data_IF_681741643534
#
_entry.id   IF_681741643534
#
_cell.length_a   1.000
_cell.length_b   1.000
_cell.length_c   1.000
_cell.angle_alpha   90.00
_cell.angle_beta   90.00
_cell.angle_gamma   90.00
#
_symmetry.space_group_name_H-M   'P 1'
#
loop_
_entity.id
_entity.type
_entity.pdbx_description
1 polymer ?
#
# COMPACT_ATOMS: atom_id res chain seq x y z
N UNK A 1 -10.70 -6.76 17.02
CA UNK A 1 -10.84 -7.52 15.35
C UNK A 1 -9.55 -7.94 15.22
N UNK A 2 -9.39 -9.25 14.23
CA UNK A 2 -7.67 -10.09 14.10
C UNK A 2 -7.80 -9.29 12.65
N UNK A 3 -6.53 -8.92 11.98
CA UNK A 3 -6.80 -8.52 11.00
C UNK A 3 -5.66 -9.20 10.45
N UNK A 4 -5.50 -9.93 8.73
CA UNK A 4 -4.26 -10.15 8.49
C UNK A 4 -3.80 -9.81 7.14
N UNK A 5 -3.21 -8.62 6.97
CA UNK A 5 -2.58 -7.81 5.80
C UNK A 5 -1.58 -8.86 5.08
N UNK A 6 -1.38 -8.98 3.61
CA UNK A 6 -0.43 -9.54 3.40
C UNK A 6 -0.26 -8.41 1.88
N UNK A 7 1.31 -7.96 1.77
CA UNK A 7 2.04 -7.29 1.39
C UNK A 7 2.76 -7.74 0.44
N UNK A 8 2.49 -7.74 -1.13
CA UNK A 8 3.44 -8.52 -2.05
C UNK A 8 4.74 -7.18 -2.28
N UNK A 9 5.51 -7.49 -2.32
CA UNK A 9 6.85 -6.55 -2.38
C UNK A 9 7.82 -7.09 -2.87
N UNK A 10 8.72 -6.27 -4.28
CA UNK A 10 9.63 -6.64 -4.91
C UNK A 10 10.17 -4.95 -4.86
N UNK A 11 11.96 -5.09 -5.30
CA UNK A 11 12.38 -4.19 -5.18
C UNK A 11 14.02 -4.49 -6.11
N UNK A 12 14.15 -4.49 -7.25
CA UNK A 12 15.26 -5.04 -7.71
C UNK A 12 15.67 -4.43 -8.99
N UNK A 13 16.08 -5.14 -9.95
CA UNK A 13 16.63 -4.36 -11.36
C UNK A 13 15.31 -4.24 -12.19
N UNK A 14 15.44 -3.24 -12.87
CA UNK A 14 13.95 -2.87 -13.90
C UNK A 14 13.75 -4.16 -14.70
N UNK A 15 12.67 -4.65 -15.03
CA UNK A 15 12.28 -5.33 -16.09
C UNK A 15 11.30 -5.04 -17.36
N UNK A 16 11.91 -4.93 -18.39
CA UNK A 16 11.12 -3.91 -19.02
C UNK A 16 10.03 -4.51 -19.31
N UNK A 17 9.46 -5.40 -18.95
CA UNK A 17 7.88 -6.40 -19.49
C UNK A 17 6.99 -5.59 -18.28
N UNK A 18 7.62 -5.54 -17.46
CA UNK A 18 6.75 -5.03 -15.91
C UNK A 18 7.10 -3.61 -15.54
N UNK A 19 7.20 -3.04 -16.42
CA UNK A 19 7.34 -1.30 -15.91
C UNK A 19 6.68 -0.77 -14.73
N UNK A 20 5.58 -1.28 -14.42
CA UNK A 20 4.62 -1.38 -13.34
C UNK A 20 5.66 -1.41 -11.66
N UNK A 21 6.37 -2.93 -12.02
CA UNK A 21 6.62 -3.19 -10.54
C UNK A 21 8.07 -2.17 -10.46
N UNK A 22 7.96 -1.92 -9.63
CA UNK A 22 9.51 -1.07 -8.88
C UNK A 22 9.62 0.09 -9.43
N UNK A 23 8.87 0.83 -10.15
CA UNK A 23 8.89 1.76 -11.19
C UNK A 23 9.10 2.87 -10.39
N UNK A 24 9.72 2.81 -9.30
CA UNK A 24 10.50 3.95 -8.47
C UNK A 24 11.70 3.85 -8.71
N UNK A 25 12.54 4.83 -9.02
CA UNK A 25 13.91 5.10 -9.96
C UNK A 25 14.46 5.45 -8.68
N UNK A 26 13.75 5.58 -7.74
CA UNK A 26 14.44 6.01 -6.20
C UNK A 26 13.79 5.35 -5.31
N UNK A 27 15.48 4.65 -4.92
CA UNK A 27 15.39 3.92 -3.76
C UNK A 27 14.45 4.43 -2.24
N UNK A 28 14.58 5.59 -1.58
CA UNK A 28 14.30 6.29 -0.63
C UNK A 28 13.06 6.54 -1.19
N UNK A 29 12.66 7.00 -1.95
CA UNK A 29 11.13 7.41 -2.24
C UNK A 29 10.22 5.95 -1.41
N UNK A 30 11.08 4.41 -2.03
CA UNK A 30 10.32 3.53 -1.59
C UNK A 30 10.31 3.03 -0.70
N UNK A 31 11.37 3.34 0.49
CA UNK A 31 11.56 3.10 1.38
C UNK A 31 10.72 3.82 2.44
N UNK A 32 10.11 5.56 2.04
CA UNK A 32 9.78 6.37 2.77
C UNK A 32 8.34 5.71 2.74
N UNK A 33 7.20 5.42 1.47
CA UNK A 33 6.42 5.09 1.18
C UNK A 33 5.65 3.75 1.80
N UNK A 34 6.57 2.60 1.66
CA UNK A 34 6.86 1.13 2.59
C UNK A 34 6.41 1.27 3.92
N UNK A 35 7.61 2.62 4.42
CA UNK A 35 7.64 2.83 6.05
C UNK A 35 6.05 3.65 6.29
N UNK A 36 5.77 4.26 5.52
CA UNK A 36 4.43 4.95 6.03
C UNK A 36 3.02 3.79 5.80
N UNK A 37 3.31 3.21 4.63
CA UNK A 37 2.70 2.10 4.82
C UNK A 37 2.23 1.22 6.01
N UNK A 38 3.20 0.63 6.45
CA UNK A 38 3.34 -0.24 7.91
C UNK A 38 3.33 0.86 8.85
N UNK A 39 3.43 1.73 9.17
CA UNK A 39 3.22 2.88 9.87
C UNK A 39 1.82 3.21 10.25
N UNK A 40 1.39 3.60 9.53
CA UNK A 40 -0.36 4.06 9.25
C UNK A 40 -1.53 2.85 9.81
N UNK A 41 -0.52 1.54 9.17
CA UNK A 41 -1.04 -0.10 9.59
C UNK A 41 -1.08 -0.21 11.40
N UNK A 42 0.15 0.28 11.50
CA UNK A 42 0.50 0.12 13.66
C UNK A 42 -0.38 1.54 14.13
N UNK A 43 0.21 2.39 13.64
CA UNK A 43 -0.78 3.80 14.17
C UNK A 43 -2.38 3.20 14.52
N UNK A 44 -3.23 2.65 13.34
CA UNK A 44 -4.61 2.39 13.47
C UNK A 44 -4.86 1.45 14.20
N UNK A 45 -4.26 0.25 13.46
CA UNK A 45 -4.80 -1.12 14.34
C UNK A 45 -3.84 -1.85 14.77
N UNK A 46 -2.79 -1.21 15.11
CA UNK A 46 -1.50 -1.84 16.00
C UNK A 46 -2.56 -2.13 17.64
N UNK A 47 -1.51 -2.87 18.61
CA UNK A 47 -2.38 -3.04 19.74
C UNK A 47 -1.33 -2.18 20.62
N UNK A 48 0.12 -2.06 20.65
CA UNK A 48 1.18 -1.57 21.24
C UNK A 48 0.69 0.26 21.75
N UNK A 49 0.00 0.38 22.10
CA UNK A 49 -0.07 1.45 22.50
C UNK A 49 0.54 1.42 23.89
N UNK A 50 1.22 3.45 24.01
CA UNK A 50 1.68 3.63 25.34
C UNK A 50 2.26 5.01 25.67
N UNK A 51 1.28 5.42 27.17
CA UNK A 51 1.85 6.44 27.40
C UNK A 51 2.62 7.14 27.98
N UNK A 52 3.15 8.39 27.68
CA UNK A 52 4.55 9.21 28.12
C UNK A 52 3.87 9.48 29.80
N UNK A 53 4.10 9.53 30.60
CA UNK A 53 4.35 10.13 32.41
C UNK A 53 5.53 11.03 32.64
N UNK A 54 5.47 11.92 32.45
CA UNK A 54 6.97 13.11 32.64
C UNK A 54 7.61 12.36 31.77
N UNK A 55 8.83 12.28 32.41
CA UNK A 55 10.06 11.51 31.45
C UNK A 55 9.88 10.14 31.15
N UNK A 56 8.70 9.10 31.70
CA UNK A 56 8.78 8.01 30.93
C UNK A 56 7.68 7.27 30.31
N UNK A 57 7.93 6.66 28.95
CA UNK A 57 7.56 5.86 28.31
C UNK A 57 7.02 4.23 29.63
N UNK A 58 5.47 4.48 30.03
CA UNK A 58 4.91 3.80 30.86
C UNK A 58 3.86 2.38 30.09
N UNK A 59 3.48 1.61 30.74
CA UNK A 59 2.55 0.61 30.30
C UNK A 59 2.15 0.21 29.18
N UNK A 60 1.88 -0.56 28.35
CA UNK A 60 0.64 -0.66 27.40
C UNK A 60 -0.41 -0.10 27.66
N UNK A 61 -1.08 0.94 27.04
CA UNK A 61 -2.48 1.03 27.10
C UNK A 61 -3.09 0.33 26.36
N UNK A 62 -3.78 -0.82 26.90
CA UNK A 62 -4.78 -1.58 26.14
C UNK A 62 -6.09 -1.00 26.62
N UNK A 63 -6.18 0.27 25.69
CA UNK A 63 -7.64 0.79 25.72
C UNK A 63 -8.65 0.60 25.34
N UNK A 64 -9.27 -0.67 25.23
CA UNK A 64 -10.07 -0.84 24.66
C UNK A 64 -10.67 -1.17 23.17
N UNK A 65 -9.17 -1.12 22.14
CA UNK A 65 -9.11 -0.50 20.73
C UNK A 65 -8.57 -2.29 20.65
N UNK A 66 -9.70 -2.77 20.34
CA UNK A 66 -9.81 -4.64 20.03
C UNK A 66 -9.13 -4.73 18.57
N UNK A 67 -8.48 -4.27 18.08
CA UNK A 67 -7.48 -4.22 17.09
C UNK A 67 -5.68 -5.34 17.16
N UNK A 68 -5.87 -6.20 15.98
CA UNK A 68 -4.61 -7.23 16.24
C UNK A 68 -4.12 -7.35 14.61
N UNK A 69 -3.23 -6.39 14.27
CA UNK A 69 -2.98 -6.76 13.20
C UNK A 69 -1.56 -7.56 13.07
N UNK A 70 -1.46 -8.03 11.42
CA UNK A 70 -0.49 -8.83 11.52
C UNK A 70 -0.43 -8.99 9.81
N UNK A 71 0.70 -8.42 9.43
CA UNK A 71 1.65 -7.91 8.44
C UNK A 71 2.48 -8.89 7.60
N UNK A 72 2.08 -9.61 6.89
CA UNK A 72 2.96 -10.11 6.21
C UNK A 72 3.78 -9.50 4.69
N UNK A 73 4.58 -10.17 4.22
CA UNK A 73 5.42 -9.47 3.54
C UNK A 73 5.59 -10.83 2.82
N UNK A 74 5.66 -10.98 1.78
CA UNK A 74 5.97 -11.58 0.48
C UNK A 74 6.73 -11.12 -0.57
N UNK A 75 8.32 -11.76 -0.64
CA UNK A 75 9.46 -11.13 -1.37
C UNK A 75 10.13 -11.78 -1.42
N UNK A 76 11.16 -11.30 -2.88
CA UNK A 76 12.21 -12.60 -3.47
C UNK A 76 13.22 -12.34 -2.20
N UNK A 77 14.26 -13.17 -2.33
CA UNK A 77 15.14 -13.35 -1.19
C UNK A 77 15.99 -12.00 -1.03
N UNK A 78 16.46 -11.58 -2.44
CA UNK A 78 17.50 -10.95 -2.95
C UNK A 78 17.13 -9.59 -3.71
N UNK A 79 15.84 -8.93 -3.58
CA UNK A 79 14.61 -8.07 -4.15
C UNK A 79 13.98 -7.20 -3.68
N UNK A 80 14.56 -7.15 -2.31
CA UNK A 80 13.82 -6.23 -1.68
C UNK A 80 14.54 -4.63 -0.71
N UNK A 81 13.97 -4.00 -0.27
CA UNK A 81 14.34 -3.21 0.47
C UNK A 81 14.37 -3.77 2.14
N UNK A 82 13.62 -4.75 2.63
CA UNK A 82 13.32 -4.82 3.71
C UNK A 82 14.04 -4.19 5.03
N UNK A 83 15.58 -4.12 4.85
CA UNK A 83 16.67 -4.53 5.62
C UNK A 83 17.08 -3.00 5.68
N UNK A 84 17.07 -2.15 5.28
CA UNK A 84 16.82 -0.34 5.13
C UNK A 84 15.54 -0.24 5.70
N UNK A 85 14.36 -0.48 6.27
CA UNK A 85 13.03 -0.23 6.47
C UNK A 85 13.56 -0.21 7.74
N UNK A 86 14.18 1.07 8.77
CA UNK A 86 13.60 0.98 10.27
C UNK A 86 12.95 0.43 11.18
N UNK A 87 12.33 -0.49 10.60
CA UNK A 87 11.65 -1.13 11.85
C UNK A 87 11.89 -1.83 12.99
N UNK A 88 10.98 -1.34 14.05
CA UNK A 88 10.69 -2.74 15.36
C UNK A 88 10.79 -4.30 14.68
N UNK A 89 11.70 -5.12 15.88
CA UNK A 89 11.43 -6.10 15.50
C UNK A 89 10.42 -7.09 15.84
N UNK A 90 9.24 -7.71 14.89
CA UNK A 90 8.56 -8.75 15.15
C UNK A 90 6.77 -7.14 14.80
N UNK A 91 7.46 -6.12 13.84
CA UNK A 91 6.36 -5.37 13.64
C UNK A 91 6.17 -5.77 12.23
N UNK A 92 6.66 -6.85 11.07
CA UNK A 92 6.30 -7.51 9.92
C UNK A 92 6.60 -8.83 9.97
N UNK A 93 6.06 -9.84 9.81
CA UNK A 93 7.05 -11.00 9.39
C UNK A 93 7.17 -11.05 7.44
N UNK A 94 8.45 -11.78 7.33
CA UNK A 94 8.81 -11.58 5.66
C UNK A 94 8.73 -13.08 5.44
N UNK A 95 8.03 -13.29 4.40
CA UNK A 95 8.08 -14.39 3.85
C UNK A 95 8.35 -14.54 2.02
N UNK A 96 9.47 -15.02 1.92
CA UNK A 96 10.32 -15.33 0.81
C UNK A 96 9.59 -16.37 -0.47
N UNK A 97 9.00 -15.98 -1.41
CA UNK A 97 8.46 -17.03 -2.38
C UNK A 97 9.93 -17.24 -3.41
N UNK A 98 9.21 -18.85 -4.47
CA UNK A 98 9.94 -18.74 -5.47
C UNK A 98 9.20 -18.27 -6.66
N UNK A 99 9.53 -17.06 -7.13
CA UNK A 99 8.63 -17.20 -7.98
C UNK A 99 9.21 -15.87 -9.25
N UNK A 100 8.43 -16.17 -10.42
CA UNK A 100 8.76 -14.42 -11.57
C UNK A 100 8.47 -13.33 -10.70
N UNK A 101 9.21 -11.95 -10.12
CA UNK A 101 8.53 -10.95 -9.85
C UNK A 101 7.12 -10.33 -9.87
N UNK A 102 7.22 -10.61 -11.01
CA UNK A 102 5.39 -10.38 -11.40
C UNK A 102 4.27 -11.36 -10.64
N UNK A 103 4.93 -12.13 -10.12
CA UNK A 103 3.80 -13.55 -9.74
C UNK A 103 4.12 -13.34 -8.30
N UNK A 104 4.72 -12.51 -7.52
CA UNK A 104 4.80 -12.03 -6.43
C UNK A 104 2.91 -12.49 -5.65
N UNK A 105 2.20 -10.62 -6.04
CA UNK A 105 1.34 -10.88 -6.07
C UNK A 105 0.15 -11.95 -5.96
N UNK A 106 0.61 -12.88 -7.42
CA UNK A 106 -0.70 -14.42 -7.20
C UNK A 106 -0.08 -14.97 -6.21
N UNK A 107 0.72 -15.29 -5.22
CA UNK A 107 0.75 -15.64 -3.74
C UNK A 107 0.14 -15.38 -2.75
N UNK A 108 -0.39 -14.36 -2.86
CA UNK A 108 -1.09 -13.95 -1.69
C UNK A 108 -2.21 -14.18 -1.31
N UNK A 109 -3.23 -15.20 -2.59
CA UNK A 109 -4.44 -15.53 -1.77
C UNK A 109 -3.62 -17.27 -1.10
N UNK A 110 -2.99 -17.80 -1.54
CA UNK A 110 -2.62 -19.74 -0.91
C UNK A 110 -2.50 -18.69 0.38
N UNK A 111 -1.45 -17.85 1.00
CA UNK A 111 -1.48 -17.20 2.42
C UNK A 111 -2.15 -16.65 3.11
N UNK A 112 -3.28 -16.17 2.39
CA UNK A 112 -4.76 -15.97 2.95
C UNK A 112 -5.41 -17.21 3.16
N UNK A 113 -5.69 -18.32 2.47
CA UNK A 113 -6.28 -19.05 2.41
C UNK A 113 -5.80 -19.97 4.06
N UNK A 114 -4.67 -20.85 3.64
CA UNK A 114 -3.51 -20.84 5.20
C UNK A 114 -3.63 -20.41 6.08
N UNK A 115 -4.20 -19.13 6.43
CA UNK A 115 -4.39 -18.62 7.69
C UNK A 115 -6.18 -18.74 8.04
N UNK A 116 -7.21 -18.96 7.07
CA UNK A 116 -8.58 -19.05 7.18
C UNK A 116 -8.98 -19.89 8.48
N UNK A 117 -9.86 -18.62 8.75
CA UNK A 117 -10.28 -19.23 9.95
C UNK A 117 -9.78 -18.43 11.04
N UNK A 118 -8.69 -18.36 11.14
CA UNK A 118 -8.27 -16.97 12.23
C UNK A 118 -7.90 -15.55 12.70
N UNK A 119 -8.21 -15.04 11.54
CA UNK A 119 -8.99 -13.10 11.38
C UNK A 119 -10.58 -13.47 11.21
N UNK A 120 -10.52 -11.98 11.27
CA UNK A 120 -12.03 -11.17 11.24
C UNK A 120 -11.87 -10.33 9.61
N UNK A 121 -10.31 -10.21 9.51
CA UNK A 121 -10.04 -10.14 8.07
C UNK A 121 -9.07 -10.45 7.26
N UNK A 122 -9.27 -10.40 6.15
CA UNK A 122 -8.43 -11.25 4.74
C UNK A 122 -8.08 -9.65 3.77
N UNK A 123 -6.98 -9.34 3.66
CA UNK A 123 -6.17 -8.33 3.01
C UNK A 123 -5.21 -8.26 2.09
N UNK A 124 -5.66 -8.21 0.74
CA UNK A 124 -4.23 -7.59 -0.15
C UNK A 124 -3.97 -6.16 -0.28
N UNK A 125 -2.61 -5.31 0.12
CA UNK A 125 -2.37 -4.06 0.16
C UNK A 125 -1.34 -3.87 -1.02
N UNK A 126 -0.90 -3.07 -1.71
CA UNK A 126 0.51 -2.89 -2.38
C UNK A 126 1.52 -2.17 -1.17
N UNK A 127 2.74 -2.62 -1.43
CA UNK A 127 3.60 -1.60 -0.24
C UNK A 127 3.32 0.05 -0.37
N UNK A 128 2.74 0.55 -1.13
CA UNK A 128 2.80 1.78 -1.48
C UNK A 128 1.40 2.83 -0.82
N UNK A 129 0.45 1.77 -0.47
CA UNK A 129 -0.52 2.51 -0.02
C UNK A 129 -0.89 2.80 1.98
N UNK A 130 -1.38 3.80 1.64
CA UNK A 130 -1.97 4.03 3.48
C UNK A 130 -2.95 3.99 3.57
N UNK A 131 -3.88 3.59 4.64
CA UNK A 131 -4.61 3.59 5.24
C UNK A 131 -5.03 4.85 6.50
N UNK A 132 -5.47 5.70 6.38
CA UNK A 132 -5.52 6.87 7.31
C UNK A 132 -6.59 7.00 8.24
N UNK A 133 -7.99 5.95 7.71
CA UNK A 133 -8.95 6.34 8.58
C UNK A 133 -9.07 4.96 9.79
N UNK A 134 -9.31 5.64 11.07
CA UNK A 134 -9.45 4.63 12.10
C UNK A 134 -10.59 3.58 11.84
N UNK A 135 -11.57 4.14 11.21
CA UNK A 135 -13.10 3.43 10.82
C UNK A 135 -13.24 2.95 9.64
N UNK A 136 -12.01 2.27 8.74
CA UNK A 136 -11.53 1.83 7.63
C UNK A 136 -12.72 0.56 7.77
N UNK A 137 -12.17 -0.32 9.08
CA UNK A 137 -12.37 -2.40 8.44
C UNK A 137 -13.99 -1.84 8.95
N UNK A 138 -14.50 -0.95 9.97
CA UNK A 138 -15.87 -0.86 10.80
C UNK A 138 -16.69 -0.24 9.42
N UNK A 139 -16.38 0.51 8.26
CA UNK A 139 -17.37 0.91 7.32
C UNK A 139 -17.12 -0.77 6.51
N UNK A 140 -15.92 -1.49 6.22
CA UNK A 140 -16.52 -2.20 5.42
C UNK A 140 -16.86 -3.93 5.88
N UNK A 141 -17.09 -3.56 7.09
CA UNK A 141 -17.82 -4.71 7.70
C UNK A 141 -19.20 -4.38 8.10
N UNK A 142 -19.31 -2.93 8.05
CA UNK A 142 -21.03 -2.38 7.91
C UNK A 142 -21.44 -2.38 6.44
N UNK A 143 -20.28 -2.16 5.67
CA UNK A 143 -21.06 -2.23 3.92
C UNK A 143 -21.36 -3.91 3.99
N UNK A 144 -20.57 -4.88 3.75
CA UNK A 144 -20.93 -6.04 4.10
C UNK A 144 -22.18 -6.70 4.77
N UNK A 145 -22.10 -6.16 5.69
CA UNK A 145 -23.66 -6.67 6.01
C UNK A 145 -24.99 -6.07 6.10
N UNK A 146 -25.01 -4.99 5.39
CA UNK A 146 -26.10 -4.13 4.76
C UNK A 146 -26.38 -4.79 3.47
N UNK A 147 -25.06 -4.86 2.48
CA UNK A 147 -25.24 -5.33 1.30
C UNK A 147 -25.34 -7.02 0.68
N UNK A 148 -24.95 -7.63 1.55
CA UNK A 148 -24.83 -8.79 1.62
C UNK A 148 -23.17 -9.49 1.12
N UNK A 149 -23.05 -10.73 1.08
CA UNK A 149 -21.75 -11.56 1.05
C UNK A 149 -21.38 -11.32 -0.30
N UNK A 150 -22.00 -11.56 -1.30
CA UNK A 150 -21.20 -11.38 -2.78
C UNK A 150 -20.82 -9.44 -2.97
N UNK A 151 -21.38 -8.64 -2.22
CA UNK A 151 -20.98 -6.83 -2.18
C UNK A 151 -19.85 -7.17 -1.76
N UNK A 152 -18.55 -6.35 -2.52
CA UNK A 152 -17.40 -6.11 -1.99
C UNK A 152 -17.48 -4.05 -2.21
N UNK A 153 -17.16 -3.86 -1.57
CA UNK A 153 -16.35 -2.77 -0.95
C UNK A 153 -14.89 -2.03 -1.28
N UNK A 154 -15.08 -1.29 -2.45
CA UNK A 154 -13.51 -0.85 -2.61
C UNK A 154 -12.79 0.38 -2.09
N UNK A 155 -11.79 0.31 -2.22
CA UNK A 155 -11.59 2.15 -1.64
C UNK A 155 -11.12 2.90 -3.13
N UNK A 156 -11.53 4.07 -2.94
CA UNK A 156 -10.24 5.13 -3.83
C UNK A 156 -9.64 5.55 -3.40
N UNK A 157 -8.45 5.32 -4.19
CA UNK A 157 -7.27 5.91 -3.99
C UNK A 157 -7.28 7.33 -4.40
N UNK A 158 -6.54 8.17 -3.64
CA UNK A 158 -5.76 9.07 -3.87
C UNK A 158 -4.27 9.76 -3.59
N UNK A 159 -3.82 10.60 -4.61
CA UNK A 159 -2.35 11.19 -4.30
C UNK A 159 -2.48 12.86 -3.54
N UNK A 160 -1.70 13.14 -2.95
CA UNK A 160 -1.51 14.69 -2.17
C UNK A 160 -0.17 15.15 -3.84
N UNK A 161 -1.18 16.31 -4.07
CA UNK A 161 -0.66 17.18 -4.50
C UNK A 161 0.32 18.05 -4.12
N UNK A 162 1.45 18.61 -4.97
CA UNK A 162 2.48 19.22 -3.96
C UNK A 162 2.35 20.75 -4.95
N UNK A 163 1.22 20.55 -5.79
CA UNK A 163 0.59 21.97 -6.45
C UNK A 163 0.43 23.25 -4.99
N UNK A 164 0.28 25.10 -5.46
CA UNK A 164 -0.16 25.64 -4.87
C UNK A 164 -0.62 25.73 -3.94
N UNK A 165 -2.18 24.77 -4.54
CA UNK A 165 -3.06 23.64 -2.96
C UNK A 165 -2.73 23.00 -2.95
N UNK A 166 -2.23 22.26 -1.80
CA UNK A 166 -2.47 20.83 -1.15
C UNK A 166 -3.50 20.41 -1.71
N UNK A 167 -3.85 19.67 -3.21
CA UNK A 167 -4.82 19.37 -3.66
C UNK A 167 -4.96 17.59 -3.55
N UNK A 168 -5.87 16.93 -3.14
CA UNK A 168 -6.32 15.66 -3.13
C UNK A 168 -6.47 15.02 -4.41
N UNK A 169 -6.22 14.62 -5.22
CA UNK A 169 -6.37 13.93 -6.64
C UNK A 169 -6.68 12.37 -6.53
N UNK A 170 -7.47 12.05 -7.04
CA UNK A 170 -8.06 10.91 -7.25
C UNK A 170 -7.45 9.83 -8.64
N UNK A 171 -7.47 9.10 -7.93
CA UNK A 171 -5.73 8.35 -9.17
C UNK A 171 -6.73 7.49 -9.41
N UNK A 172 -7.69 6.76 -9.49
CA UNK A 172 -8.40 6.04 -10.00
C UNK A 172 -9.37 6.51 -11.39
N UNK A 173 -8.58 5.99 -12.88
CA UNK A 173 -9.16 6.69 -13.83
C UNK A 173 -9.96 5.86 -14.05
N UNK A 174 -11.10 6.48 -15.13
CA UNK A 174 -11.97 5.29 -16.07
C UNK A 174 -11.45 4.31 -16.78
N UNK A 175 -11.55 2.96 -16.83
CA UNK A 175 -10.98 2.59 -17.67
C UNK A 175 -11.69 2.22 -19.22
N UNK A 176 -11.22 1.88 -20.45
CA UNK A 176 -11.79 1.76 -21.54
C UNK A 176 -13.07 0.22 -21.23
N UNK A 177 -14.20 0.25 -21.77
CA UNK A 177 -15.39 -0.75 -21.57
C UNK A 177 -14.88 -2.42 -21.63
N UNK A 178 -13.62 -2.26 -22.59
CA UNK A 178 -13.07 -3.67 -23.05
C UNK A 178 -12.31 -4.44 -21.80
N UNK A 179 -12.67 -3.50 -20.54
CA UNK A 179 -11.61 -4.40 -19.58
C UNK A 179 -12.62 -4.83 -18.60
N UNK A 180 -14.25 -4.12 -18.57
CA UNK A 180 -15.24 -4.15 -17.83
C UNK A 180 -15.85 -6.01 -17.97
N UNK A 181 -16.37 -5.97 -18.50
CA UNK A 181 -16.92 -7.73 -18.81
C UNK A 181 -16.26 -8.34 -17.76
N UNK A 182 -15.65 -8.76 -17.04
CA UNK A 182 -15.06 -9.76 -15.79
C UNK A 182 -15.88 -9.64 -14.97
N UNK A 183 -16.16 -7.93 -14.36
CA UNK A 183 -16.84 -7.10 -13.83
C UNK A 183 -18.42 -6.94 -13.86
N UNK A 184 -18.94 -7.86 -14.80
CA UNK A 184 -20.40 -7.41 -15.03
C UNK A 184 -21.05 -8.35 -15.49
N UNK A 185 -21.93 -8.66 -14.43
CA UNK A 185 -23.29 -9.40 -14.20
C UNK A 185 -24.51 -9.55 -14.21
N UNK A 186 -25.36 -10.35 -15.43
CA UNK A 186 -26.52 -9.82 -15.36
C UNK A 186 -27.36 -9.75 -13.69
N UNK A 187 -27.99 -8.93 -13.63
CA UNK A 187 -28.31 -8.40 -12.27
C UNK A 187 -28.36 -7.80 -11.26
N UNK A 188 -26.89 -7.35 -11.80
CA UNK A 188 -26.10 -6.41 -10.94
C UNK A 188 -26.62 -4.80 -10.53
N UNK A 189 -26.74 -4.61 -9.40
CA UNK A 189 -27.48 -3.04 -9.15
C UNK A 189 -26.52 -2.19 -9.53
N UNK A 190 -26.71 -1.22 -10.25
CA UNK A 190 -25.88 -0.56 -10.99
C UNK A 190 -25.33 0.62 -9.55
N UNK A 191 -25.95 0.83 -8.71
CA UNK A 191 -25.97 1.43 -7.64
C UNK A 191 -26.46 1.00 -6.39
N UNK A 192 -25.82 0.85 -5.22
CA UNK A 192 -26.50 0.57 -3.99
C UNK A 192 -26.43 2.04 -3.00
N UNK A 193 -27.62 1.87 -2.18
CA UNK A 193 -27.55 3.21 -0.93
C UNK A 193 -27.71 2.51 0.25
N UNK A 194 -27.10 2.78 1.17
CA UNK A 194 -27.32 2.49 2.69
C UNK A 194 -27.02 3.67 3.54
N UNK A 195 -27.33 3.64 4.74
CA UNK A 195 -27.42 4.70 5.62
C UNK A 195 -26.04 4.33 6.96
N UNK A 196 -24.51 5.18 6.90
CA UNK A 196 -23.45 5.07 7.71
C UNK A 196 -23.70 5.87 8.79
N UNK A 197 -23.82 5.98 10.20
CA UNK A 197 -24.10 6.60 11.14
C UNK A 197 -25.09 8.65 11.20
N UNK A 198 -26.81 7.56 10.43
CA UNK A 198 -27.10 8.33 10.13
C UNK A 198 -27.15 9.52 8.80
N UNK A 199 -26.03 9.09 8.06
CA UNK A 199 -25.27 9.34 6.88
C UNK A 199 -25.67 8.86 5.76
N UNK A 200 -26.92 9.45 4.94
CA UNK A 200 -27.01 8.73 3.18
C UNK A 200 -25.63 8.16 2.49
N UNK A 201 -24.54 7.17 2.30
CA UNK A 201 -24.27 6.92 1.38
C UNK A 201 -24.31 5.89 0.08
N UNK A 202 -23.81 6.01 -1.26
CA UNK A 202 -23.99 5.63 -2.35
C UNK A 202 -22.71 4.92 -3.01
N UNK A 203 -23.50 4.01 -3.23
CA UNK A 203 -21.78 3.50 -4.20
C UNK A 203 -22.23 3.03 -5.56
N UNK A 204 -21.31 2.63 -6.33
CA UNK A 204 -21.47 2.24 -7.53
C UNK A 204 -20.65 0.93 -7.80
N UNK A 205 -21.18 0.33 -9.13
CA UNK A 205 -20.50 0.19 -9.92
C UNK A 205 -19.03 0.56 -10.24
N UNK A 206 -18.15 0.58 -9.99
CA UNK A 206 -17.22 1.57 -10.64
C UNK A 206 -16.48 0.90 -12.40
N UNK A 207 -16.34 2.46 -12.79
CA UNK A 207 -15.45 1.66 -14.41
C UNK A 207 -14.19 1.72 -14.63
N UNK A 208 -13.43 2.08 -12.87
CA UNK A 208 -12.35 1.04 -12.68
C UNK A 208 -12.27 0.32 -11.19
N UNK A 209 -12.61 -0.46 -11.37
CA UNK A 209 -12.61 -2.18 -10.69
C UNK A 209 -11.04 -1.66 -9.01
N UNK A 210 -9.94 -1.31 -10.01
CA UNK A 210 -9.30 -1.56 -9.41
C UNK A 210 -8.73 -0.79 -8.24
N UNK A 211 -8.36 -0.95 -7.32
CA UNK A 211 -8.35 -0.28 -6.41
C UNK A 211 -6.37 -1.02 -5.00
N UNK A 212 -5.67 -1.53 -6.21
CA UNK A 212 -4.17 -2.10 -5.39
C UNK A 212 -4.34 -2.94 -4.62
N UNK A 213 -5.77 -3.44 -3.90
CA UNK A 213 -6.14 -3.85 -2.87
C UNK A 213 -7.30 -4.59 -2.65
N UNK A 214 -7.55 -5.34 -2.07
CA UNK A 214 -8.81 -5.90 -1.32
C UNK A 214 -8.78 -6.30 0.20
N UNK A 215 -9.92 -6.23 0.63
CA UNK A 215 -10.04 -6.66 2.39
C UNK A 215 -11.58 -7.44 2.04
N UNK A 216 -11.64 -8.50 2.97
CA UNK A 216 -12.39 -9.53 2.65
C UNK A 216 -12.74 -9.92 4.31
N UNK A 217 -14.05 -9.88 4.26
CA UNK A 217 -14.44 -10.39 5.91
C UNK A 217 -14.09 -11.66 5.81
N UNK A 218 -13.97 -12.65 6.81
CA UNK A 218 -13.96 -14.22 6.99
C UNK A 218 -14.77 -14.86 6.25
N UNK A 219 -16.26 -14.65 6.35
CA UNK A 219 -16.97 -15.20 5.64
C UNK A 219 -17.28 -14.92 4.19
N UNK A 220 -16.57 -13.72 3.70
CA UNK A 220 -15.78 -13.70 2.46
C UNK A 220 -15.17 -14.32 1.76
N UNK A 221 -14.13 -14.30 2.65
CA UNK A 221 -12.52 -15.23 2.44
C UNK A 221 -13.23 -17.04 1.98
N UNK A 222 -13.77 -17.13 3.13
CA UNK A 222 -14.63 -18.67 3.04
C UNK A 222 -15.66 -19.34 2.01
N UNK A 223 -16.34 -17.69 1.55
CA UNK A 223 -16.82 -18.14 0.29
C UNK A 223 -15.85 -18.22 -1.23
N UNK A 224 -14.77 -17.18 -0.89
CA UNK A 224 -13.94 -16.88 -2.45
C UNK A 224 -13.38 -18.37 -2.29
N UNK A 225 -12.39 -18.79 -0.64
CA UNK A 225 -11.83 -20.00 -1.13
C UNK A 225 -12.38 -21.38 -1.36
N UNK A 226 -13.66 -21.61 -1.66
CA UNK A 226 -14.69 -22.55 -2.38
C UNK A 226 -15.16 -22.25 -3.26
N UNK A 227 -14.55 -21.37 -4.20
CA UNK A 227 -15.54 -21.01 -5.48
C UNK A 227 -14.07 -21.29 -6.47
N UNK A 228 -14.86 -21.89 -7.86
CA UNK A 228 -13.76 -22.81 -8.59
C UNK A 228 -12.87 -21.91 -9.36
N UNK A 229 -12.90 -20.43 -9.23
CA UNK A 229 -11.95 -19.56 -9.49
C UNK A 229 -10.77 -19.21 -9.09
N UNK A 230 -10.69 -20.21 -7.01
CA UNK A 230 -9.72 -19.45 -6.59
C UNK A 230 -8.62 -19.82 -6.87
N UNK A 231 -7.57 -19.39 -6.51
CA UNK A 231 -5.93 -19.39 -6.68
C UNK A 231 -5.84 -20.09 -8.31
N UNK A 232 -6.67 -19.92 -9.23
CA UNK A 232 -6.55 -19.93 -10.31
C UNK A 232 -5.13 -19.62 -11.42
N UNK A 233 -4.44 -18.18 -10.91
CA UNK A 233 -3.88 -17.26 -11.23
C UNK A 233 -3.67 -16.95 -12.68
N UNK A 234 -5.13 -16.43 -13.07
CA UNK A 234 -5.70 -15.81 -14.24
C UNK A 234 -4.86 -14.73 -14.15
N UNK A 235 -3.84 -14.22 -14.74
CA UNK A 235 -3.50 -12.79 -15.09
C UNK A 235 -4.01 -12.01 -16.55
N UNK A 236 -5.10 -12.49 -17.32
CA UNK A 236 -5.47 -11.79 -18.45
C UNK A 236 -5.69 -10.45 -18.24
N UNK A 237 -6.21 -9.69 -17.23
CA UNK A 237 -6.78 -8.53 -16.94
C UNK A 237 -5.64 -7.67 -16.64
N UNK A 238 -5.49 -6.51 -17.72
CA UNK A 238 -4.55 -5.64 -17.65
C UNK A 238 -2.75 -6.35 -17.57
N UNK A 239 -2.37 -6.99 -16.00
CA UNK A 239 -1.46 -7.76 -16.11
C UNK A 239 -1.13 -8.66 -14.20
N UNK A 240 -0.44 -9.06 -14.33
CA UNK A 240 -0.36 -9.98 -13.27
C UNK A 240 -0.99 -8.93 -11.54
N UNK A 241 -0.23 -8.14 -11.44
CA UNK A 241 -0.51 -7.34 -10.52
C UNK A 241 -1.80 -7.08 -10.29
N UNK A 242 -2.29 -6.53 -11.71
CA UNK A 242 -3.97 -5.87 -11.51
C UNK A 242 -4.75 -6.90 -11.74
N UNK A 243 -4.47 -8.54 -11.80
CA UNK A 243 -5.46 -9.13 -12.11
C UNK A 243 -5.11 -9.61 -10.57
N UNK A 244 -4.15 -10.21 -9.88
CA UNK A 244 -4.28 -10.52 -8.43
C UNK A 244 -4.76 -9.64 -7.56
N UNK A 245 -4.73 -8.45 -7.35
CA UNK A 245 -5.14 -7.27 -7.17
C UNK A 245 -7.33 -7.20 -7.08
N UNK A 246 -7.72 -7.58 -8.18
CA UNK A 246 -8.62 -7.44 -8.72
C UNK A 246 -9.84 -8.30 -9.36
N UNK A 247 -8.79 -8.77 -10.60
CA UNK A 247 -9.50 -9.47 -11.38
C UNK A 247 -10.21 -11.18 -10.40
N UNK A 248 -9.22 -11.50 -9.61
CA UNK A 248 -9.24 -12.84 -9.19
C UNK A 248 -10.62 -12.61 -7.94
N UNK A 249 -10.70 -11.62 -7.20
CA UNK A 249 -11.74 -11.54 -5.93
C UNK A 249 -13.45 -11.26 -7.07
N UNK A 250 -13.04 -10.53 -8.35
CA UNK A 250 -13.62 -9.50 -9.60
C UNK A 250 -14.54 -10.93 -9.59
N UNK A 251 -14.01 -12.06 -9.86
CA UNK A 251 -14.59 -12.98 -10.41
C UNK A 251 -15.77 -13.82 -9.83
N UNK A 252 -15.88 -13.16 -8.28
CA UNK A 252 -16.66 -14.15 -7.45
C UNK A 252 -17.43 -12.22 -6.62
N UNK A 253 -16.89 -11.37 -6.48
CA UNK A 253 -18.11 -10.46 -5.59
C UNK A 253 -17.99 -9.03 -7.14
N UNK A 254 -19.11 -8.78 -6.67
CA UNK A 254 -19.77 -7.22 -7.13
C UNK A 254 -18.83 -6.04 -6.28
N UNK A 255 -18.05 -5.66 -7.25
CA UNK A 255 -17.18 -4.66 -6.56
C UNK A 255 -17.55 -3.31 -6.91
N UNK A 256 -18.05 -2.80 -5.39
CA UNK A 256 -18.27 -1.48 -5.30
C UNK A 256 -17.39 -0.35 -4.59
N UNK A 257 -17.76 0.63 -5.24
CA UNK A 257 -16.59 2.05 -4.67
C UNK A 257 -17.15 2.89 -4.43
N UNK A 258 -17.38 4.08 -3.52
CA UNK A 258 -18.16 5.03 -2.90
C UNK A 258 -18.03 6.22 -4.24
N UNK A 259 -19.52 6.67 -4.66
CA UNK A 259 -19.70 7.71 -5.41
C UNK A 259 -19.51 8.59 -4.85
N UNK A 260 -19.36 9.73 -6.02
CA UNK A 260 -20.36 11.49 -6.19
C UNK A 260 -21.61 11.21 -5.31
N UNK A 261 -21.89 11.87 -4.35
CA UNK A 261 -20.95 13.26 -3.48
C UNK A 261 -19.75 13.08 -2.65
N UNK A 262 -19.31 11.70 -2.35
CA UNK A 262 -18.62 11.13 -1.16
C UNK A 262 -17.79 10.17 -1.75
N UNK A 263 -16.71 10.61 -2.54
CA UNK A 263 -15.47 9.53 -2.99
C UNK A 263 -14.91 9.07 -2.10
N UNK A 264 -15.07 9.70 -0.98
CA UNK A 264 -13.95 9.90 0.22
C UNK A 264 -14.41 9.23 1.20
N UNK A 265 -15.46 8.32 1.15
CA UNK A 265 -16.28 7.61 2.29
C UNK A 265 -15.41 6.44 2.20
N UNK A 266 -14.55 5.50 1.44
CA UNK A 266 -13.32 5.03 1.68
C UNK A 266 -12.24 5.22 0.83
N UNK A 267 -11.33 5.66 1.86
CA UNK A 267 -10.38 5.84 0.36
C UNK A 267 -8.74 5.23 1.10
N UNK A 268 -8.13 5.34 0.13
CA UNK A 268 -6.27 4.73 0.39
C UNK A 268 -5.48 5.83 -0.37
N UNK A 269 -4.38 6.13 0.51
CA UNK A 269 -3.49 7.28 0.12
C UNK A 269 -2.77 6.49 -1.01
N UNK A 270 -2.08 6.88 -2.56
CA UNK A 270 -1.37 5.89 -3.09
C UNK A 270 0.08 7.03 -2.90
N UNK A 271 1.41 6.55 -2.63
CA UNK A 271 2.29 7.26 -2.91
C UNK A 271 3.12 7.25 -4.15
N UNK A 272 4.02 8.31 -4.28
CA UNK A 272 5.24 8.28 -5.19
C UNK A 272 4.23 9.59 -6.46
N UNK A 273 3.08 10.17 -6.10
CA UNK A 273 2.68 11.29 -7.05
C UNK A 273 2.68 11.16 -8.44
N UNK A 274 2.73 9.68 -9.00
CA UNK A 274 3.02 9.07 -10.51
C UNK A 274 1.97 9.75 -11.23
N UNK A 275 0.52 9.58 -10.60
CA UNK A 275 -0.93 9.85 -11.74
C UNK A 275 -0.63 11.58 -11.62
N UNK A 276 -0.82 12.37 -9.95
CA UNK A 276 -1.28 13.87 -9.44
C UNK A 276 0.08 14.16 -11.07
N UNK A 277 0.69 13.79 -11.33
CA UNK A 277 2.06 14.58 -12.04
C UNK A 277 1.47 14.68 -13.84
N UNK A 278 0.84 13.55 -14.00
CA UNK A 278 0.20 13.30 -15.18
C UNK A 278 -0.97 14.10 -15.67
N UNK A 279 -1.72 14.89 -14.50
CA UNK A 279 -2.85 15.71 -14.46
C UNK A 279 -2.86 17.12 -14.40
N UNK A 280 -1.96 17.30 -14.70
CA UNK A 280 -0.94 18.81 -14.50
C UNK A 280 0.16 18.80 -15.69
N UNK A 281 0.25 18.57 -17.26
CA UNK A 281 0.97 18.53 -18.33
C UNK A 281 1.30 19.69 -18.40
N UNK A 282 1.86 20.78 -17.86
CA UNK A 282 2.55 21.75 -17.83
C UNK A 282 2.63 22.68 -16.79
N UNK A 283 2.51 21.86 -15.47
CA UNK A 283 3.75 22.53 -14.50
C UNK A 283 4.86 21.81 -14.16
N UNK A 284 5.88 22.11 -14.89
CA UNK A 284 7.22 21.63 -14.23
C UNK A 284 7.97 21.84 -12.55
N UNK A 285 6.66 22.43 -11.96
CA UNK A 285 6.85 22.48 -10.64
C UNK A 285 6.15 21.50 -10.20
N UNK A 286 5.19 20.49 -10.58
CA UNK A 286 4.89 19.60 -10.02
C UNK A 286 6.04 17.96 -9.53
N UNK A 287 6.31 18.81 -8.38
CA UNK A 287 7.56 18.03 -7.63
C UNK A 287 7.26 17.39 -6.61
N UNK A 288 7.98 16.73 -6.23
CA UNK A 288 7.44 15.77 -5.40
C UNK A 288 6.93 15.65 -3.67
N UNK A 289 6.31 14.48 -3.13
CA UNK A 289 5.29 15.29 -2.20
C UNK A 289 7.00 15.40 -0.93
N UNK A 290 6.62 17.19 -0.01
CA UNK A 290 7.38 17.63 0.68
C UNK A 290 7.86 16.16 1.28
N UNK A 291 7.31 15.41 2.01
CA UNK A 291 8.07 14.56 2.81
C UNK A 291 9.08 13.40 2.04
N UNK A 292 9.35 13.09 0.18
CA UNK A 292 10.21 12.43 -0.42
C UNK A 292 11.26 13.40 -0.65
N UNK A 293 11.14 14.87 -0.84
CA UNK A 293 11.82 16.21 -1.23
C UNK A 293 12.78 16.40 0.27
N UNK A 294 11.59 16.36 1.62
CA UNK A 294 12.82 16.62 2.12
C UNK A 294 13.83 15.21 2.66
N UNK A 295 13.25 14.12 2.30
CA UNK A 295 13.99 12.70 2.55
C UNK A 295 15.64 13.19 1.18
N UNK A 296 15.41 13.32 -0.19
CA UNK A 296 16.30 13.51 -1.20
C UNK A 296 17.48 14.88 -1.35
N UNK A 297 17.04 15.66 -0.21
CA UNK A 297 17.48 17.01 -0.21
C UNK A 297 18.69 16.57 1.42
N UNK A 298 17.47 15.37 2.25
CA UNK A 298 18.40 15.21 3.35
C UNK A 298 19.67 14.10 2.61
N UNK A 299 19.99 13.72 1.78
CA UNK A 299 20.55 12.46 0.72
C UNK A 299 21.59 13.23 0.33
N UNK A 300 21.03 14.20 -0.52
CA UNK A 300 22.29 15.42 -1.26
C UNK A 300 23.55 15.20 -0.17
N UNK A 301 22.79 16.43 1.34
CA UNK A 301 23.34 16.82 2.42
C UNK A 301 24.20 15.63 2.65
N UNK A 302 23.86 14.63 3.11
CA UNK A 302 24.67 13.81 3.36
C UNK A 302 25.71 13.13 2.71
N UNK A 303 25.56 13.44 0.98
CA UNK A 303 26.47 13.03 0.01
C UNK A 303 27.60 13.59 0.09
N UNK A 304 27.08 15.21 0.13
CA UNK A 304 28.03 16.43 -0.07
C UNK A 304 28.87 16.51 1.33
N UNK A 305 28.26 16.39 2.90
CA UNK A 305 29.06 16.11 3.83
C UNK A 305 30.41 14.76 3.53
N UNK A 306 29.33 13.57 3.26
CA UNK A 306 30.57 12.44 2.98
C UNK A 306 32.16 13.29 2.30
N UNK A 307 31.62 13.71 1.04
CA UNK A 307 32.72 14.40 0.15
C UNK A 307 33.46 15.18 1.07
N UNK A 308 32.89 16.24 1.45
CA UNK A 308 33.68 16.79 2.16
C UNK A 308 34.76 16.29 3.08
N UNK A 309 34.22 15.16 3.81
CA UNK A 309 34.99 14.46 5.12
C UNK A 309 35.96 13.87 4.48
N UNK A 310 35.76 13.13 3.13
CA UNK A 310 37.01 12.23 2.41
C UNK A 310 37.76 13.40 2.07
N UNK A 311 37.70 14.75 0.90
CA UNK A 311 38.13 15.79 0.78
C UNK A 311 39.20 16.31 1.65
N UNK A 312 38.88 16.26 3.38
CA UNK A 312 39.78 16.72 4.45
C UNK A 312 40.47 15.52 4.94
N UNK A 313 40.01 14.18 5.04
CA UNK A 313 41.10 13.17 5.13
C UNK A 313 41.98 13.17 4.27
N UNK A 314 41.61 13.44 3.05
CA UNK A 314 43.01 13.16 1.94
C UNK A 314 43.61 13.96 2.39
N UNK A 315 43.24 15.55 2.27
CA UNK A 315 44.47 16.77 2.66
C UNK A 315 44.83 16.37 4.33
N UNK A 316 44.65 16.25 5.20
CA UNK A 316 45.16 15.53 6.51
C UNK A 316 46.32 14.21 5.98
N UNK A 317 46.20 13.61 5.40
CA UNK A 317 46.97 12.54 5.19
C UNK A 317 47.82 13.03 4.02
N UNK A 318 47.84 13.84 3.26
CA UNK A 318 48.72 14.24 2.74
C UNK A 318 49.86 15.33 2.88
N UNK A 319 49.37 15.87 3.72
CA UNK A 319 50.18 17.01 4.79
C UNK A 319 50.96 16.05 5.62
N UNK A 320 50.29 15.28 6.31
CA UNK A 320 50.66 14.30 7.51
C UNK A 320 52.16 13.51 6.28
N UNK A 321 52.59 13.14 5.27
CA UNK A 321 53.22 12.81 4.40
C UNK A 321 54.38 13.48 4.23
N UNK A 322 53.85 15.00 3.82
CA UNK A 322 54.69 15.99 3.64
C UNK A 322 55.91 16.56 4.98
N UNK A 323 55.17 16.44 6.38
CA UNK A 323 55.93 16.56 7.26
C UNK A 323 57.15 15.53 7.75
N UNK A 324 56.30 14.60 7.25
CA UNK A 324 57.40 13.00 7.00
C UNK A 324 58.53 12.78 6.73
N UNK A 325 58.37 13.31 5.10
CA UNK A 325 59.09 13.88 3.83
C UNK A 325 60.37 15.05 4.20
N UNK A 326 60.26 15.57 5.28
CA UNK A 326 60.91 16.75 5.44
C UNK A 326 62.18 16.52 6.35
N UNK A 327 61.56 15.46 7.10
CA UNK A 327 62.43 15.53 8.26
C UNK A 327 63.57 14.06 8.43
N UNK A 328 63.70 14.24 7.20
CA UNK A 328 64.94 12.89 6.44
C UNK A 328 65.77 13.80 6.15
#
# INVERSE_FOLDING_TARGET
MRILIVIPHYFGPSQPEYASLGSYTDRLSRIAAFTETIVALHRHFGSNWRTVEGRRVEGALNNGHHYDVRIVVLTLPNANILNELKLAPGTIEVRCVECEPAWIPMQVPKVLAANLGAFDFYCYLEDDLAIHDPLFFSKLLWFQKTFGLTSLLAPVRFEMSSSETLAKVIVDPELPDRYLPPFRRPGQAQAIVGTWEGIRQEFQLPKNPHAASFFLTQEQMAHWVKHPTFDDEDASWVGPIESAATLSIGKVFDIYKPSNPDPFFLELQHFGCRYARRSAPNDENYGDVPLLTIAQDGERALLDERKKHEQLRSKFENQSRTIKGSAS
#
